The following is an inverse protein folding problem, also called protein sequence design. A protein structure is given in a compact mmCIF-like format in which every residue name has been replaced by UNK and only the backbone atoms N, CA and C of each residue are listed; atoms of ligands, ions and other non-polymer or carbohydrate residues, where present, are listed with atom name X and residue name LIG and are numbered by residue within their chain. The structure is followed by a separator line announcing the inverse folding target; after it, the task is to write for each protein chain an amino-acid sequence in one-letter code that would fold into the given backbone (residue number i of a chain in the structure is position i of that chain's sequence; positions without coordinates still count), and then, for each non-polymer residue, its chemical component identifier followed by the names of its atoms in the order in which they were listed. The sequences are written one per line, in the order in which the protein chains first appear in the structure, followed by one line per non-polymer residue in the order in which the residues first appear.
data_IF_936974623666
#
_entry.id   IF_936974623666
#
_cell.length_a   1.000
_cell.length_b   1.000
_cell.length_c   1.000
_cell.angle_alpha   90.00
_cell.angle_beta   90.00
_cell.angle_gamma   90.00
#
_symmetry.space_group_name_H-M   'P 1'
#
loop_
_entity.id
_entity.type
_entity.pdbx_description
1 polymer ?
#
# COMPACT_ATOMS: atom_id res chain seq x y z
N UNK A 1 22.47 -1.71 6.97
CA UNK A 1 21.96 0.17 7.11
C UNK A 1 21.23 0.00 5.82
N UNK A 2 20.27 0.27 5.91
CA UNK A 2 19.85 1.28 4.15
C UNK A 2 19.87 2.67 4.35
N UNK A 3 19.99 3.22 3.18
CA UNK A 3 20.81 4.85 3.13
C UNK A 3 19.52 5.75 3.17
N UNK A 4 19.61 6.22 4.10
CA UNK A 4 18.72 7.64 4.19
C UNK A 4 17.55 8.65 3.30
N UNK A 5 18.67 8.36 2.22
CA UNK A 5 17.79 8.84 1.30
C UNK A 5 16.74 8.12 0.51
N UNK A 6 17.26 6.90 0.32
CA UNK A 6 15.68 5.76 0.19
C UNK A 6 15.21 6.32 0.66
N UNK A 7 15.36 6.06 2.40
CA UNK A 7 14.15 5.89 2.84
C UNK A 7 13.33 7.47 3.22
N UNK A 8 13.11 8.45 3.09
CA UNK A 8 13.24 9.61 2.78
C UNK A 8 12.57 9.52 1.46
N UNK A 9 12.79 8.81 0.48
CA UNK A 9 12.22 8.99 -0.90
C UNK A 9 10.99 7.83 -0.62
N UNK A 10 11.46 6.59 -0.10
CA UNK A 10 9.90 5.60 0.38
C UNK A 10 8.77 6.19 1.13
N UNK A 11 9.25 7.17 1.97
CA UNK A 11 8.40 7.50 2.80
C UNK A 11 7.48 8.92 2.09
N UNK A 12 8.01 9.75 1.54
CA UNK A 12 7.49 10.67 0.65
C UNK A 12 6.77 9.99 -0.44
N UNK A 13 6.88 8.84 -1.21
CA UNK A 13 6.40 8.38 -1.88
C UNK A 13 4.69 7.80 -1.27
N UNK A 14 5.03 6.82 -0.19
CA UNK A 14 4.20 6.48 0.17
C UNK A 14 3.29 7.88 1.49
N UNK A 15 3.41 9.07 1.55
CA UNK A 15 2.46 10.06 2.23
C UNK A 15 2.03 10.46 0.56
N UNK A 16 2.44 10.61 -0.09
CA UNK A 16 1.92 10.92 -1.14
C UNK A 16 0.76 10.20 -1.82
N UNK A 17 1.26 8.70 -1.74
CA UNK A 17 -0.26 7.62 -2.35
C UNK A 17 -1.00 7.95 -0.91
N UNK A 18 -0.97 8.11 -0.14
CA UNK A 18 -1.67 8.02 1.17
C UNK A 18 -2.82 9.20 1.05
N UNK A 19 -2.44 10.48 1.00
CA UNK A 19 -3.38 11.48 1.11
C UNK A 19 -3.87 11.37 -0.39
N UNK A 20 -3.54 10.99 -1.43
CA UNK A 20 -3.96 10.83 -2.80
C UNK A 20 -5.17 10.01 -3.14
N UNK A 21 -4.74 8.61 -2.37
CA UNK A 21 -5.99 7.39 -2.43
C UNK A 21 -7.06 7.35 -1.46
N UNK A 22 -6.53 7.91 -0.07
CA UNK A 22 -6.96 7.95 1.21
C UNK A 22 -7.62 8.93 1.75
N UNK A 23 -7.77 9.87 1.09
CA UNK A 23 -8.21 11.39 1.20
C UNK A 23 -9.36 11.55 2.42
N UNK A 24 -9.03 12.39 3.59
CA UNK A 24 -9.71 12.05 4.64
C UNK A 24 -9.22 10.80 5.70
N UNK A 25 -8.42 10.40 5.87
CA UNK A 25 -8.39 9.19 6.15
C UNK A 25 -7.19 9.16 7.26
N UNK A 26 -7.07 9.40 8.59
CA UNK A 26 -6.16 9.67 9.75
C UNK A 26 -4.86 8.83 9.68
N UNK A 27 -3.54 9.28 9.23
CA UNK A 27 -2.47 8.89 9.13
C UNK A 27 -2.50 7.73 10.05
N UNK A 28 -1.65 6.51 9.78
CA UNK A 28 -1.90 5.53 11.39
C UNK A 28 -0.84 5.86 12.10
N UNK A 29 -0.72 5.47 13.55
CA UNK A 29 0.25 5.62 14.62
C UNK A 29 1.27 3.98 14.12
N UNK A 30 2.52 4.37 13.68
CA UNK A 30 3.49 3.47 13.71
C UNK A 30 4.20 3.23 14.62
N UNK A 31 3.89 3.37 16.21
CA UNK A 31 4.44 3.00 17.00
C UNK A 31 5.78 2.99 17.08
N UNK A 32 6.76 2.43 17.77
CA UNK A 32 7.67 2.26 18.37
C UNK A 32 8.86 1.82 17.09
N UNK A 33 10.41 2.11 16.91
CA UNK A 33 11.28 1.00 15.92
C UNK A 33 12.07 2.05 14.92
N UNK A 34 12.65 1.63 14.29
CA UNK A 34 13.30 2.40 12.88
C UNK A 34 12.48 3.13 12.15
N UNK A 35 13.46 3.93 11.60
CA UNK A 35 12.69 4.35 10.72
C UNK A 35 12.26 3.58 9.56
N UNK A 36 13.21 2.83 9.31
CA UNK A 36 12.73 1.94 8.28
C UNK A 36 11.80 0.76 8.78
N UNK A 37 11.32 0.38 9.28
CA UNK A 37 10.08 -0.41 10.19
C UNK A 37 8.93 0.49 10.11
N UNK A 38 8.85 1.68 10.75
CA UNK A 38 7.71 2.75 10.44
C UNK A 38 7.22 3.09 9.16
N UNK A 39 8.18 3.39 8.26
CA UNK A 39 8.12 2.98 6.60
C UNK A 39 7.54 2.32 6.41
N UNK A 40 8.00 0.86 6.54
CA UNK A 40 7.16 -0.51 6.26
C UNK A 40 6.04 -0.38 6.81
N UNK A 41 5.50 -0.22 7.86
CA UNK A 41 4.24 -0.57 8.55
C UNK A 41 3.02 0.89 7.92
N UNK A 42 4.10 1.70 7.75
CA UNK A 42 2.99 2.61 6.61
C UNK A 42 2.76 2.34 5.87
N UNK A 43 3.36 1.46 4.73
CA UNK A 43 3.53 0.67 3.52
C UNK A 43 2.41 -0.32 3.48
N UNK A 44 2.64 -1.01 4.21
CA UNK A 44 1.77 -2.37 5.06
C UNK A 44 0.41 -1.28 5.09
N UNK A 45 0.07 -0.36 5.83
CA UNK A 45 -1.34 0.23 6.28
C UNK A 45 -1.88 0.93 5.08
N UNK A 46 -1.41 1.23 3.77
CA UNK A 46 -1.51 1.97 2.76
C UNK A 46 -2.42 0.85 2.05
N UNK A 47 -1.82 0.05 1.68
CA UNK A 47 -2.51 -1.19 0.85
C UNK A 47 -3.67 -1.90 1.90
N UNK A 48 -3.57 -2.23 2.77
CA UNK A 48 -4.63 -2.75 3.75
C UNK A 48 -5.46 -1.32 3.60
N UNK A 49 -5.58 -0.56 3.48
CA UNK A 49 -6.63 0.52 3.73
C UNK A 49 -7.31 0.64 2.51
N UNK A 50 -6.43 0.82 1.56
CA UNK A 50 -6.85 0.99 0.42
C UNK A 50 -7.82 -0.39 -0.49
N UNK A 51 -7.51 -1.60 0.14
CA UNK A 51 -8.10 -2.50 0.06
C UNK A 51 -9.39 -2.73 0.48
N UNK A 52 -9.33 -2.16 2.17
CA UNK A 52 -10.43 -2.06 3.03
C UNK A 52 -11.91 -1.19 2.24
N UNK A 53 -11.28 -0.31 1.65
CA UNK A 53 -12.02 1.09 1.24
C UNK A 53 -12.46 0.33 -0.46
N UNK A 54 -12.16 -0.16 -0.83
CA UNK A 54 -12.37 -1.07 -2.16
C UNK A 54 -13.47 -1.27 -1.88
N UNK A 55 -14.11 -1.30 -3.42
CA UNK A 55 -15.79 -1.47 -3.58
C UNK A 55 -15.42 -2.25 -4.75
N UNK A 56 -16.87 -3.30 -5.28
CA UNK A 56 -16.47 -3.49 -6.30
C UNK A 56 -16.62 -2.93 -7.67
N UNK A 57 -17.04 -1.45 -7.43
CA UNK A 57 -16.56 -0.43 -9.02
C UNK A 57 -15.18 0.08 -8.92
N UNK A 58 -14.42 -0.06 -8.16
CA UNK A 58 -13.37 0.47 -8.13
C UNK A 58 -12.24 -0.36 -7.39
N UNK A 59 -12.24 -1.68 -7.61
CA UNK A 59 -11.51 -3.00 -7.01
C UNK A 59 -10.25 -2.97 -8.43
N UNK A 60 -10.47 -2.95 -8.78
CA UNK A 60 -9.86 -2.96 -10.55
C UNK A 60 -8.88 -1.85 -10.17
N UNK A 61 -9.36 -0.28 -10.07
CA UNK A 61 -8.29 0.90 -10.16
C UNK A 61 -7.58 0.47 -8.85
N UNK A 62 -8.15 0.45 -7.50
CA UNK A 62 -7.59 0.29 -6.41
C UNK A 62 -6.23 -0.98 -6.82
N UNK A 63 -6.42 -2.43 -7.25
CA UNK A 63 -5.16 -3.07 -7.44
C UNK A 63 -4.35 -2.08 -8.60
N UNK A 64 -4.60 -1.73 -9.37
CA UNK A 64 -3.34 -1.38 -10.05
C UNK A 64 -2.72 -0.18 -10.14
N UNK A 65 -3.59 0.35 -8.69
CA UNK A 65 -2.57 1.32 -7.74
C UNK A 65 -2.01 1.02 -6.82
N UNK A 66 -2.25 0.56 -6.15
CA UNK A 66 -1.73 -1.01 -5.34
C UNK A 66 -0.24 -1.27 -6.16
N UNK A 67 -0.53 -1.81 -7.22
CA UNK A 67 0.99 -2.68 -8.11
C UNK A 67 1.94 -1.02 -8.74
N UNK A 68 1.36 -0.12 -9.00
CA UNK A 68 1.94 0.90 -9.33
C UNK A 68 3.22 1.31 -7.87
N UNK A 69 2.57 0.73 -6.90
CA UNK A 69 3.62 1.50 -5.50
C UNK A 69 4.89 0.03 -5.08
N UNK A 70 4.14 -0.88 -5.91
CA UNK A 70 5.16 -2.59 -5.80
C UNK A 70 6.05 -3.23 -6.81
N UNK A 71 5.65 -2.25 -8.05
CA UNK A 71 6.06 -3.44 -8.98
C UNK A 71 7.53 -3.18 -9.50
N UNK A 72 8.34 -2.55 -9.20
CA UNK A 72 9.46 -1.88 -9.30
C UNK A 72 10.57 -2.39 -8.36
N UNK A 73 9.65 -3.35 -6.80
CA UNK A 73 10.33 -3.92 -5.80
C UNK A 73 10.88 -5.25 -5.78
N UNK A 74 11.85 -5.69 -5.01
CA UNK A 74 12.08 -7.02 -4.95
C UNK A 74 10.75 -8.07 -5.10
N UNK A 75 10.95 -9.28 -5.47
CA UNK A 75 9.79 -10.25 -4.99
C UNK A 75 9.37 -11.03 -3.49
N UNK A 76 10.47 -11.01 -3.27
CA UNK A 76 10.47 -10.86 -1.79
C UNK A 76 10.50 -9.82 -0.81
N UNK A 77 9.75 -8.35 -0.92
CA UNK A 77 9.32 -7.42 -0.21
C UNK A 77 7.89 -7.76 0.56
N UNK A 78 7.89 -6.99 1.53
CA UNK A 78 7.22 -7.97 2.25
C UNK A 78 5.02 -6.87 1.99
N UNK A 79 5.81 -5.65 1.02
CA UNK A 79 4.54 -4.70 1.00
C UNK A 79 4.15 -5.63 -0.48
N UNK A 80 4.89 -6.05 -1.18
CA UNK A 80 4.75 -6.26 -2.38
C UNK A 80 4.17 -7.55 -2.45
N UNK A 81 4.57 -8.94 -1.39
CA UNK A 81 3.68 -10.11 -1.15
C UNK A 81 2.21 -9.47 -0.70
N UNK A 82 2.42 -8.70 0.17
CA UNK A 82 1.20 -8.12 0.71
C UNK A 82 0.03 -7.84 -0.28
N UNK A 83 0.35 -7.24 -1.43
CA UNK A 83 -0.41 -6.22 -2.55
C UNK A 83 -1.09 -7.56 -3.24
N UNK A 84 0.13 -8.72 -3.71
CA UNK A 84 -0.22 -9.60 -4.20
C UNK A 84 -0.99 -10.86 -3.57
N UNK A 85 -1.43 -10.81 -2.45
CA UNK A 85 -2.44 -10.98 -1.62
C UNK A 85 -3.72 -10.42 -1.31
N UNK A 86 -3.56 -8.85 -1.74
CA UNK A 86 -4.91 -7.71 -2.00
C UNK A 86 -5.66 -8.13 -3.43
N UNK A 87 -4.67 -8.33 -4.38
CA UNK A 87 -5.17 -8.35 -5.44
C UNK A 87 -6.42 -9.71 -5.67
N UNK A 88 -5.67 -10.86 -5.19
CA UNK A 88 -6.80 -11.87 -5.49
C UNK A 88 -7.98 -11.62 -4.72
N UNK A 89 -8.00 -10.95 -3.14
CA UNK A 89 -8.89 -10.24 -2.55
C UNK A 89 -9.99 -9.26 -3.62
N UNK A 90 -9.32 -8.56 -4.27
CA UNK A 90 -10.00 -7.50 -5.57
C UNK A 90 -10.65 -7.88 -6.21
N UNK A 91 -10.09 -8.86 -7.20
CA UNK A 91 -10.46 -9.63 -8.08
C UNK A 91 -11.67 -10.44 -8.26
N UNK A 92 -11.60 -11.15 -6.77
CA UNK A 92 -13.24 -11.74 -5.82
C UNK A 92 -14.15 -10.36 -5.77
N UNK A 93 -13.71 -9.47 -5.95
CA UNK A 93 -14.64 -8.08 -4.87
C UNK A 93 -15.51 -7.60 -6.35
N UNK A 94 -14.41 -7.77 -7.69
CA UNK A 94 -15.02 -7.20 -8.48
C UNK A 94 -15.58 -7.95 -9.17
N UNK A 95 -15.57 -9.22 -9.87
CA UNK A 95 -16.12 -10.34 -10.50
C UNK A 95 -17.61 -10.67 -9.57
N UNK A 96 -17.73 -10.11 -8.25
CA UNK A 96 -19.31 -10.77 -7.75
C UNK A 96 -20.34 -9.60 -8.54
N UNK A 97 -19.91 -8.70 -9.41
CA UNK A 97 -20.64 -7.60 -10.51
C UNK A 97 -21.22 -8.28 -11.67
N UNK A 98 -21.64 -9.57 -11.59
CA UNK A 98 -21.89 -10.45 -12.61
C UNK A 98 -23.22 -11.63 -12.03
#
# INVERSE_FOLDING_TARGET
MTDPIVLRNRFAMVKGAWEEQLRGVPFPKLGEGTAEQKIERLELALVDEMRRRATPETAEQVADAMWGIVHARPEDDPVKLRVTRHHEDLAKLGHRRI
#
